data_IF_036125469057
#
_entry.id   IF_036125469057
#
_cell.length_a   1.000
_cell.length_b   1.000
_cell.length_c   1.000
_cell.angle_alpha   90.00
_cell.angle_beta   90.00
_cell.angle_gamma   90.00
#
_symmetry.space_group_name_H-M   'P 1'
#
loop_
_entity.id
_entity.type
_entity.pdbx_description
1 polymer ?
#
# COMPACT_ATOMS: atom_id res chain seq x y z
N UNK A 1 -0.18 17.55 -38.64
CA UNK A 1 0.65 17.95 -36.99
C UNK A 1 0.41 15.90 -36.59
N UNK A 2 1.05 15.06 -36.73
CA UNK A 2 1.03 14.09 -36.98
C UNK A 2 2.14 13.07 -36.63
N UNK A 3 2.90 13.81 -35.76
CA UNK A 3 4.35 13.89 -35.02
C UNK A 3 4.38 12.67 -33.69
N UNK A 4 3.73 13.38 -33.18
CA UNK A 4 3.87 12.26 -31.62
C UNK A 4 3.53 10.70 -31.86
N UNK A 5 2.28 10.34 -32.43
CA UNK A 5 1.84 8.91 -32.34
C UNK A 5 2.82 8.08 -33.06
N UNK A 6 3.49 8.57 -34.29
CA UNK A 6 5.01 7.93 -35.10
C UNK A 6 6.09 7.72 -34.10
N UNK A 7 6.46 8.37 -32.93
CA UNK A 7 7.77 8.24 -32.35
C UNK A 7 7.43 7.56 -31.23
N UNK A 8 6.53 7.42 -30.38
CA UNK A 8 6.19 6.44 -29.65
C UNK A 8 6.09 5.09 -29.89
N UNK A 9 5.33 4.70 -31.08
CA UNK A 9 5.04 3.50 -31.93
C UNK A 9 6.89 3.08 -31.98
N UNK A 10 7.80 3.99 -32.37
CA UNK A 10 9.41 3.44 -32.75
C UNK A 10 10.18 3.31 -31.81
N UNK A 11 9.81 3.88 -31.07
CA UNK A 11 10.84 3.61 -28.87
C UNK A 11 10.34 2.50 -28.83
N UNK A 12 8.55 2.30 -28.61
CA UNK A 12 8.36 0.99 -28.33
C UNK A 12 9.02 -0.13 -29.09
N UNK A 13 9.06 -0.54 -30.43
CA UNK A 13 9.73 -1.63 -30.94
C UNK A 13 10.99 -1.65 -30.47
N UNK A 14 12.06 -0.24 -30.53
CA UNK A 14 13.36 -0.44 -30.25
C UNK A 14 13.85 -1.17 -28.62
N UNK A 15 13.05 -0.68 -28.08
CA UNK A 15 13.21 -0.94 -26.52
C UNK A 15 12.77 -3.02 -26.56
N UNK A 16 11.48 -3.40 -27.50
CA UNK A 16 11.78 -4.82 -27.19
C UNK A 16 12.32 -5.50 -28.40
N UNK A 17 13.15 -4.73 -29.45
CA UNK A 17 14.17 -5.29 -30.05
C UNK A 17 15.61 -5.33 -29.03
N UNK A 18 15.85 -4.42 -28.34
CA UNK A 18 16.85 -4.60 -27.27
C UNK A 18 16.75 -5.48 -25.86
N UNK A 19 15.45 -5.32 -25.56
CA UNK A 19 14.69 -6.78 -25.27
C UNK A 19 15.43 -7.93 -25.45
N UNK A 20 14.37 -8.57 -26.60
CA UNK A 20 15.06 -9.70 -27.29
C UNK A 20 16.14 -9.94 -27.91
N UNK A 21 17.35 -8.55 -28.17
CA UNK A 21 18.82 -9.14 -28.37
C UNK A 21 18.91 -9.46 -26.84
N UNK A 22 19.09 -8.93 -26.58
CA UNK A 22 19.81 -9.37 -24.57
C UNK A 22 19.21 -10.58 -24.33
N UNK A 23 17.75 -10.98 -24.32
CA UNK A 23 17.59 -12.67 -24.06
C UNK A 23 17.61 -13.48 -25.65
N UNK A 24 17.94 -13.25 -26.46
CA UNK A 24 19.02 -14.39 -27.59
C UNK A 24 20.14 -14.46 -26.86
N UNK A 25 20.64 -13.54 -26.46
CA UNK A 25 22.36 -14.05 -25.91
C UNK A 25 22.26 -14.58 -24.23
N UNK A 26 21.22 -14.56 -23.66
CA UNK A 26 21.70 -15.49 -22.15
C UNK A 26 22.46 -17.19 -22.51
N UNK A 27 21.18 -17.85 -23.49
CA UNK A 27 21.43 -18.54 -23.83
C UNK A 27 23.02 -19.53 -24.30
N UNK A 28 23.49 -18.12 -24.99
CA UNK A 28 25.01 -18.17 -25.90
C UNK A 28 25.87 -18.07 -24.92
N UNK A 29 25.63 -17.40 -24.07
CA UNK A 29 26.72 -16.19 -23.14
C UNK A 29 26.52 -17.17 -21.57
N UNK A 30 25.68 -17.94 -21.65
CA UNK A 30 25.22 -18.53 -19.87
C UNK A 30 25.78 -17.91 -18.82
N UNK A 31 25.38 -16.20 -18.64
CA UNK A 31 26.05 -15.44 -17.42
C UNK A 31 25.63 -16.13 -16.51
N UNK A 32 26.44 -15.69 -15.21
CA UNK A 32 25.68 -15.73 -13.48
C UNK A 32 24.59 -14.64 -13.27
N UNK A 33 25.19 -13.22 -13.64
CA UNK A 33 24.62 -12.28 -13.47
C UNK A 33 24.56 -10.84 -14.30
N UNK A 34 23.71 -10.51 -15.24
CA UNK A 34 23.58 -9.53 -16.08
C UNK A 34 22.88 -8.63 -15.26
N UNK A 35 23.53 -6.87 -15.52
CA UNK A 35 23.07 -5.73 -15.26
C UNK A 35 23.07 -4.75 -16.19
N UNK A 36 22.22 -4.25 -16.21
CA UNK A 36 22.18 -2.95 -17.31
C UNK A 36 22.41 -1.65 -16.43
N UNK A 37 23.15 -0.44 -17.12
CA UNK A 37 23.45 0.53 -16.49
C UNK A 37 22.30 1.89 -17.83
N UNK A 38 21.84 2.56 -17.43
CA UNK A 38 21.54 3.70 -18.66
C UNK A 38 21.63 4.84 -17.87
N UNK A 39 22.92 5.36 -18.48
CA UNK A 39 23.67 6.95 -18.42
C UNK A 39 22.14 7.88 -18.62
N UNK A 40 22.05 8.36 -17.44
CA UNK A 40 20.87 9.79 -17.40
C UNK A 40 21.97 11.12 -17.08
N UNK A 41 23.03 10.68 -16.75
CA UNK A 41 23.55 11.77 -15.81
C UNK A 41 23.74 12.10 -14.83
N UNK A 42 22.76 11.57 -13.67
CA UNK A 42 22.98 11.41 -12.93
C UNK A 42 22.54 10.77 -11.10
N UNK A 43 22.84 9.57 -11.69
CA UNK A 43 23.13 8.08 -11.12
C UNK A 43 24.72 7.99 -11.45
N UNK A 44 25.54 7.12 -10.48
CA UNK A 44 26.49 6.52 -10.90
C UNK A 44 25.81 4.91 -10.83
N UNK A 45 26.58 4.34 -11.84
CA UNK A 45 26.14 2.48 -12.03
C UNK A 45 26.97 1.78 -11.03
N UNK A 46 27.36 2.14 -9.90
CA UNK A 46 27.77 1.28 -8.77
C UNK A 46 26.40 0.99 -7.75
N UNK A 47 25.63 1.40 -7.62
CA UNK A 47 24.13 0.88 -6.95
C UNK A 47 23.78 -0.36 -7.64
N UNK A 48 24.07 -0.79 -9.09
CA UNK A 48 23.29 -2.20 -9.81
C UNK A 48 24.52 -3.09 -9.59
N UNK A 49 25.91 -2.90 -9.83
CA UNK A 49 27.18 -3.19 -9.91
C UNK A 49 27.40 -4.33 -8.96
N UNK A 50 27.56 -5.78 -8.40
CA UNK A 50 27.77 -6.36 -7.97
C UNK A 50 29.05 -6.18 -7.14
N UNK A 51 29.70 -5.82 -6.23
CA UNK A 51 31.17 -5.90 -5.28
C UNK A 51 31.11 -6.97 -4.75
N UNK A 52 30.46 -8.14 -4.51
CA UNK A 52 30.51 -9.22 -3.73
C UNK A 52 29.40 -10.37 -4.33
N UNK A 53 29.30 -11.28 -2.62
CA UNK A 53 28.85 -12.24 -2.87
C UNK A 53 27.86 -12.26 -1.55
N UNK A 54 27.12 -13.06 -0.91
CA UNK A 54 25.67 -12.96 -1.87
C UNK A 54 25.55 -12.15 -2.46
N UNK A 55 24.88 -12.15 -4.06
CA UNK A 55 24.54 -10.82 -4.50
C UNK A 55 23.46 -9.98 -4.72
N UNK A 56 22.66 -10.08 -3.72
CA UNK A 56 21.49 -9.17 -3.04
C UNK A 56 22.09 -8.09 -2.06
N UNK A 57 23.34 -9.00 -1.52
CA UNK A 57 23.86 -8.18 -0.25
C UNK A 57 24.55 -7.24 -0.47
N UNK A 58 25.14 -7.04 -1.89
CA UNK A 58 26.04 -6.02 -2.75
C UNK A 58 25.73 -5.94 -3.78
N UNK A 59 24.38 -5.25 -4.26
CA UNK A 59 23.67 -4.33 -4.93
C UNK A 59 22.93 -3.18 -3.79
N UNK A 60 22.49 -2.27 -4.84
CA UNK A 60 21.76 -1.45 -3.99
C UNK A 60 20.23 -0.91 -3.93
N UNK A 61 20.44 -1.61 -5.72
CA UNK A 61 19.51 -1.76 -6.36
C UNK A 61 18.99 -2.92 -7.53
N UNK A 62 18.24 -3.06 -8.08
CA UNK A 62 18.13 -3.74 -9.55
C UNK A 62 17.97 -3.49 -10.79
N UNK A 63 19.17 -3.69 -11.60
CA UNK A 63 18.81 -3.00 -13.01
C UNK A 63 18.09 -2.71 -13.92
N UNK A 64 17.22 -2.01 -14.57
CA UNK A 64 16.62 -1.71 -15.80
C UNK A 64 16.39 -3.70 -16.46
N UNK A 65 17.45 -3.76 -16.83
CA UNK A 65 17.26 -5.33 -17.20
C UNK A 65 18.45 -6.20 -16.39
N UNK A 66 17.76 -6.91 -15.26
CA UNK A 66 18.95 -8.44 -14.69
C UNK A 66 18.54 -9.77 -15.37
N UNK A 67 19.54 -10.32 -15.39
CA UNK A 67 19.39 -11.79 -15.71
C UNK A 67 20.14 -12.05 -14.68
N UNK A 68 19.37 -13.43 -14.40
CA UNK A 68 19.79 -14.29 -13.05
C UNK A 68 20.02 -15.48 -13.36
N UNK A 69 21.35 -16.35 -13.29
CA UNK A 69 21.47 -17.99 -13.17
C UNK A 69 20.39 -18.48 -11.94
N UNK A 70 20.23 -20.06 -12.42
CA UNK A 70 19.37 -20.35 -10.89
C UNK A 70 20.43 -20.32 -10.04
N UNK A 71 21.42 -20.85 -10.35
CA UNK A 71 22.21 -20.63 -9.14
C UNK A 71 22.66 -19.10 -7.98
N UNK A 72 22.31 -18.04 -9.01
CA UNK A 72 21.85 -16.57 -8.50
C UNK A 72 20.31 -16.58 -7.98
N UNK A 73 19.52 -17.11 -8.58
CA UNK A 73 18.38 -17.08 -7.85
C UNK A 73 18.06 -17.35 -6.86
N UNK A 74 18.73 -18.81 -7.14
CA UNK A 74 18.79 -18.97 -4.77
C UNK A 74 19.29 -18.13 -3.80
N UNK A 75 20.07 -17.35 -4.34
CA UNK A 75 20.80 -16.03 -3.67
C UNK A 75 19.47 -15.49 -3.34
N UNK A 76 18.75 -14.92 -4.13
CA UNK A 76 17.21 -13.83 -4.09
C UNK A 76 16.16 -14.60 -3.91
N UNK A 77 15.96 -15.86 -2.60
CA UNK A 77 15.15 -16.60 -2.18
C UNK A 77 14.26 -17.59 -2.78
N UNK A 78 14.94 -17.90 -4.04
CA UNK A 78 14.76 -19.01 -5.18
C UNK A 78 14.17 -18.71 -6.46
N UNK A 79 14.36 -19.33 -7.53
CA UNK A 79 13.97 -19.62 -8.86
C UNK A 79 11.81 -18.32 -8.90
N UNK A 80 11.44 -19.60 -7.76
CA UNK A 80 10.20 -19.25 -7.66
C UNK A 80 9.55 -17.54 -7.46
N UNK A 81 10.17 -17.19 -6.56
CA UNK A 81 10.52 -15.99 -6.21
C UNK A 81 10.99 -14.94 -6.87
N UNK A 82 12.02 -15.33 -7.82
CA UNK A 82 12.40 -14.31 -9.03
C UNK A 82 11.49 -14.36 -9.98
N UNK A 83 10.77 -15.36 -10.29
CA UNK A 83 10.06 -15.20 -11.30
C UNK A 83 8.60 -14.89 -10.81
N UNK A 84 8.09 -13.98 -9.38
CA UNK A 84 7.24 -13.59 -8.89
C UNK A 84 7.88 -11.95 -8.67
N UNK A 85 8.83 -11.48 -9.08
CA UNK A 85 9.00 -10.21 -9.07
C UNK A 85 8.10 -9.30 -9.36
N UNK A 86 7.40 -8.25 -9.14
CA UNK A 86 7.16 -7.21 -9.92
C UNK A 86 7.83 -6.57 -10.97
N UNK A 87 7.63 -6.52 -12.52
CA UNK A 87 8.55 -6.51 -13.59
C UNK A 87 7.82 -6.37 -14.79
N UNK A 88 7.62 -5.57 -15.51
CA UNK A 88 6.79 -5.94 -16.95
C UNK A 88 7.07 -6.84 -17.50
N UNK A 89 8.31 -6.97 -17.73
CA UNK A 89 8.64 -8.84 -18.20
C UNK A 89 9.37 -9.74 -17.66
N UNK A 90 9.40 -11.05 -17.58
CA UNK A 90 9.97 -11.83 -16.66
C UNK A 90 9.62 -12.26 -17.90
N UNK A 91 10.98 -13.04 -18.28
CA UNK A 91 11.50 -14.42 -18.94
C UNK A 91 12.30 -15.60 -18.49
N UNK A 92 11.72 -16.81 -18.39
CA UNK A 92 12.04 -18.07 -17.76
C UNK A 92 12.99 -18.34 -19.46
N UNK A 93 14.12 -19.01 -19.30
CA UNK A 93 14.89 -19.44 -20.44
C UNK A 93 14.98 -21.11 -20.45
N UNK A 94 14.83 -21.75 -20.99
CA UNK A 94 15.33 -23.34 -21.38
C UNK A 94 16.85 -23.79 -19.96
N UNK A 95 17.99 -22.75 -20.11
CA UNK A 95 18.88 -22.59 -19.53
C UNK A 95 18.70 -22.78 -17.76
N UNK A 96 17.45 -22.33 -17.52
CA UNK A 96 17.50 -21.95 -15.88
C UNK A 96 17.78 -20.71 -15.47
N UNK A 97 17.89 -19.77 -16.54
CA UNK A 97 18.30 -18.30 -16.59
C UNK A 97 16.75 -17.31 -16.27
N UNK A 98 16.86 -16.88 -15.33
CA UNK A 98 15.71 -16.04 -15.50
C UNK A 98 16.00 -14.60 -15.75
N UNK A 99 15.33 -13.92 -16.91
CA UNK A 99 15.13 -12.47 -17.03
C UNK A 99 14.54 -11.57 -16.77
N UNK A 100 14.64 -10.05 -15.84
CA UNK A 100 13.50 -9.82 -15.72
C UNK A 100 13.89 -7.96 -16.05
N UNK A 101 12.62 -7.67 -16.47
CA UNK A 101 12.83 -6.68 -17.15
C UNK A 101 11.36 -5.02 -16.43
N UNK A 102 12.51 -4.49 -15.62
CA UNK A 102 11.13 -3.57 -14.87
C UNK A 102 10.30 -2.99 -15.14
N UNK A 103 10.63 -2.18 -16.03
CA UNK A 103 10.03 -1.29 -16.63
C UNK A 103 9.69 -1.15 -17.97
N UNK A 104 8.50 -1.12 -19.09
CA UNK A 104 8.00 -0.81 -20.23
C UNK A 104 9.15 -0.02 -21.25
N UNK A 105 9.46 1.22 -20.51
CA UNK A 105 10.68 2.20 -20.68
C UNK A 105 11.33 3.00 -20.08
N UNK A 106 12.73 2.68 -19.84
CA UNK A 106 13.94 3.03 -19.01
C UNK A 106 14.10 4.67 -18.56
N UNK A 107 13.05 5.60 -18.83
CA UNK A 107 13.57 6.59 -18.56
C UNK A 107 11.77 7.26 -18.56
N UNK A 108 11.03 6.99 -19.36
CA UNK A 108 9.38 7.16 -18.89
C UNK A 108 8.55 6.53 -19.10
N UNK A 109 8.92 5.26 -18.12
CA UNK A 109 7.93 4.35 -17.95
C UNK A 109 6.36 4.54 -18.43
N UNK A 110 5.50 4.05 -18.78
CA UNK A 110 3.91 4.17 -19.16
C UNK A 110 2.97 3.35 -18.37
N UNK A 111 3.58 2.26 -17.80
CA UNK A 111 2.99 1.14 -17.45
C UNK A 111 3.48 1.21 -15.76
N UNK A 112 2.60 0.96 -14.75
CA UNK A 112 2.75 0.96 -13.67
C UNK A 112 2.99 -0.45 -12.61
N UNK A 113 4.26 -0.54 -11.98
CA UNK A 113 4.08 -2.01 -11.52
C UNK A 113 3.09 -2.19 -10.37
N UNK A 114 2.74 -3.47 -10.33
CA UNK A 114 1.85 -4.18 -8.75
C UNK A 114 2.91 -4.16 -7.95
N UNK A 115 4.05 -3.55 -7.75
CA UNK A 115 4.79 -3.80 -6.46
C UNK A 115 6.89 -3.07 -6.69
N UNK A 116 7.43 -3.07 -5.55
CA UNK A 116 8.66 -2.52 -5.70
C UNK A 116 9.64 -3.75 -6.24
N UNK A 117 10.17 -4.03 -6.92
CA UNK A 117 10.97 -4.64 -7.58
C UNK A 117 12.18 -5.23 -6.57
N UNK A 118 12.95 -3.95 -5.98
CA UNK A 118 13.72 -3.89 -5.18
C UNK A 118 13.39 -4.40 -3.89
N UNK A 119 12.46 -3.89 -3.41
CA UNK A 119 11.86 -4.34 -2.13
C UNK A 119 11.44 -5.73 -1.88
N UNK A 120 11.03 -6.13 -2.78
CA UNK A 120 10.86 -7.78 -2.83
C UNK A 120 11.64 -8.90 -3.47
N UNK A 121 12.93 -8.53 -4.34
CA UNK A 121 13.89 -9.30 -4.22
C UNK A 121 14.79 -8.87 -3.30
N UNK A 122 15.55 -7.19 -2.77
CA UNK A 122 16.67 -6.96 -2.27
C UNK A 122 16.35 -7.41 -0.67
N UNK A 123 15.12 -6.86 -0.37
CA UNK A 123 14.64 -6.41 0.77
C UNK A 123 14.04 -7.83 1.73
N UNK A 124 13.57 -8.31 0.72
CA UNK A 124 12.87 -9.54 1.17
C UNK A 124 10.92 -9.52 1.42
N UNK A 125 10.68 -8.54 1.38
CA UNK A 125 9.09 -7.79 1.67
C UNK A 125 8.44 -8.97 0.77
N UNK A 126 7.52 -9.45 1.11
CA UNK A 126 6.66 -9.77 0.25
C UNK A 126 6.08 -9.20 -0.49
N UNK A 127 5.30 -9.70 -1.87
CA UNK A 127 4.46 -8.79 -2.66
C UNK A 127 3.30 -8.41 -1.65
N UNK A 128 3.11 -7.34 -1.51
CA UNK A 128 1.68 -6.96 -0.98
C UNK A 128 1.28 -7.57 -2.18
N UNK A 129 -0.16 -8.33 -1.38
CA UNK A 129 -0.83 -9.06 -1.97
C UNK A 129 -2.03 -7.85 -1.97
N UNK A 130 -2.04 -7.04 -2.73
CA UNK A 130 -2.59 -5.36 -3.05
C UNK A 130 -2.17 -5.17 -4.57
N UNK A 131 -2.58 -5.72 -5.61
CA UNK A 131 -3.38 -5.16 -6.46
C UNK A 131 -4.42 -4.28 -5.73
N UNK A 132 -4.32 -2.96 -5.35
CA UNK A 132 -5.44 -2.28 -5.39
C UNK A 132 -6.18 -2.24 -6.43
N UNK A 133 -6.96 -3.36 -7.09
CA UNK A 133 -8.13 -3.41 -7.47
C UNK A 133 -9.26 -3.26 -6.86
N UNK A 134 -9.92 -2.13 -7.05
CA UNK A 134 -11.15 -1.16 -6.67
C UNK A 134 -10.54 -0.59 -5.11
N UNK A 135 -10.25 0.86 -5.15
CA UNK A 135 -10.52 1.28 -3.92
C UNK A 135 -11.59 0.89 -3.28
N UNK A 136 -11.89 -0.20 -2.61
CA UNK A 136 -13.56 -0.44 -2.19
C UNK A 136 -13.86 0.91 -1.35
N UNK A 137 -14.32 1.95 -1.50
CA UNK A 137 -14.37 3.26 -0.90
C UNK A 137 -15.70 2.68 -0.16
N UNK A 138 -15.89 2.55 1.01
CA UNK A 138 -17.32 2.74 1.79
C UNK A 138 -16.67 3.64 2.76
N UNK A 139 -17.29 4.62 3.20
CA UNK A 139 -17.40 5.52 4.11
C UNK A 139 -17.78 4.34 5.66
N UNK A 140 -17.32 3.92 6.71
CA UNK A 140 -18.06 3.35 7.77
C UNK A 140 -19.09 4.10 8.13
N UNK A 141 -18.49 5.47 8.32
CA UNK A 141 -19.68 6.42 8.67
C UNK A 141 -20.95 6.76 8.44
N UNK A 142 -21.11 6.49 7.24
CA UNK A 142 -22.71 6.03 6.33
C UNK A 142 -23.58 5.63 6.98
N UNK A 143 -23.84 4.42 8.06
CA UNK A 143 -24.64 4.30 8.52
C UNK A 143 -24.66 4.71 9.99
N UNK A 144 -24.10 5.57 10.36
CA UNK A 144 -24.66 6.51 11.76
C UNK A 144 -25.20 7.68 11.65
N UNK A 145 -26.19 7.42 12.37
CA UNK A 145 -27.21 8.62 12.59
C UNK A 145 -26.71 9.60 13.33
N UNK A 146 -27.80 11.18 12.61
CA UNK A 146 -27.23 12.60 13.41
C UNK A 146 -27.09 12.21 14.79
N UNK A 147 -26.37 12.72 15.48
CA UNK A 147 -25.50 12.39 16.58
C UNK A 147 -24.88 11.87 17.51
N UNK A 148 -24.64 10.29 16.42
CA UNK A 148 -23.92 9.42 16.66
C UNK A 148 -22.45 10.05 16.76
N UNK A 149 -21.76 8.92 18.40
CA UNK A 149 -20.47 9.58 17.83
C UNK A 149 -19.65 8.33 17.20
N UNK A 150 -18.55 8.54 17.14
CA UNK A 150 -17.38 7.58 16.38
C UNK A 150 -15.93 7.88 16.65
N UNK A 151 -15.09 7.74 16.06
CA UNK A 151 -13.70 7.64 16.48
C UNK A 151 -12.92 7.61 14.71
N UNK A 152 -12.63 8.46 13.93
CA UNK A 152 -11.84 8.60 12.88
C UNK A 152 -10.51 8.25 12.69
N UNK A 153 -10.11 8.27 11.70
CA UNK A 153 -8.15 8.24 11.51
C UNK A 153 -8.05 8.43 10.33
N UNK A 154 -7.38 10.22 10.73
CA UNK A 154 -7.68 11.71 9.85
C UNK A 154 -6.18 11.63 9.43
N UNK A 155 -5.89 12.10 8.11
CA UNK A 155 -4.32 12.53 7.65
C UNK A 155 -5.65 14.18 7.40
N UNK A 156 -3.88 14.82 7.39
CA UNK A 156 -4.31 16.24 7.10
C UNK A 156 -3.97 15.85 5.41
N UNK A 157 -5.25 16.60 4.47
CA UNK A 157 -5.01 16.63 3.22
C UNK A 157 -3.60 16.98 2.15
N UNK A 158 -2.89 17.54 3.25
CA UNK A 158 -1.39 18.22 2.71
C UNK A 158 -0.39 16.72 2.36
N UNK A 159 -0.57 16.05 3.05
CA UNK A 159 0.40 14.66 3.86
C UNK A 159 -0.57 13.66 2.82
N UNK A 160 -1.11 13.60 2.03
CA UNK A 160 -1.58 12.72 1.53
C UNK A 160 -0.48 11.59 0.90
N UNK A 161 0.22 10.74 1.11
CA UNK A 161 1.21 10.32 0.59
C UNK A 161 0.93 8.76 -0.39
N UNK A 162 1.89 7.94 -0.59
CA UNK A 162 1.26 6.68 -1.38
C UNK A 162 1.32 5.48 0.09
N UNK A 163 1.92 5.75 0.95
CA UNK A 163 1.59 5.06 2.26
C UNK A 163 1.16 5.66 3.10
N UNK A 164 0.55 5.18 4.38
CA UNK A 164 0.15 6.04 5.51
C UNK A 164 1.03 5.57 6.61
N UNK A 165 2.31 6.26 6.72
CA UNK A 165 2.39 6.05 7.90
C UNK A 165 2.15 6.26 9.36
N UNK A 166 1.93 5.39 10.61
CA UNK A 166 2.13 5.51 12.11
C UNK A 166 1.85 6.48 12.58
N UNK A 167 2.99 7.45 12.05
CA UNK A 167 3.12 8.76 12.81
C UNK A 167 2.25 10.12 12.32
N UNK A 168 1.98 10.06 10.71
CA UNK A 168 1.08 11.05 10.23
C UNK A 168 -0.74 10.43 10.79
N UNK A 169 -0.77 9.58 10.75
CA UNK A 169 -1.92 9.14 11.33
C UNK A 169 -2.36 9.71 12.65
N UNK A 170 -4.34 10.81 12.89
CA UNK A 170 -4.64 11.07 14.12
C UNK A 170 -5.74 10.10 13.79
N UNK A 171 -6.07 10.10 15.66
CA UNK A 171 -7.14 9.68 15.62
C UNK A 171 -8.22 11.26 16.61
N UNK A 172 -9.00 11.02 15.54
CA UNK A 172 -9.99 11.98 15.83
C UNK A 172 -11.30 11.42 16.66
N UNK A 173 -11.96 12.07 17.52
CA UNK A 173 -13.50 11.58 17.76
C UNK A 173 -14.32 12.98 17.45
N UNK A 174 -15.55 12.01 16.76
CA UNK A 174 -16.43 12.72 16.20
C UNK A 174 -17.76 12.70 16.36
N UNK A 175 -18.40 13.34 15.57
CA UNK A 175 -20.17 13.60 15.75
C UNK A 175 -21.02 13.84 14.68
N UNK A 176 -21.66 13.03 13.91
CA UNK A 176 -22.34 12.93 12.53
C UNK A 176 -23.19 14.39 13.19
N UNK A 177 -23.34 15.76 12.26
CA UNK A 177 -23.93 16.35 12.39
C UNK A 177 -25.35 16.81 11.50
N UNK A 178 -26.14 17.12 11.51
CA UNK A 178 -27.07 17.83 10.72
C UNK A 178 -26.74 17.89 9.02
N UNK A 179 -25.72 18.50 9.17
CA UNK A 179 -25.59 18.00 7.60
C UNK A 179 -25.07 17.05 6.87
N UNK A 180 -24.73 15.96 7.61
CA UNK A 180 -24.25 14.60 7.63
C UNK A 180 -22.51 15.21 7.06
N UNK A 181 -22.20 16.05 8.36
CA UNK A 181 -20.38 16.65 8.43
C UNK A 181 -19.93 15.57 9.59
N UNK A 182 -18.60 15.35 9.77
CA UNK A 182 -17.95 14.66 10.83
C UNK A 182 -17.43 15.68 11.43
N UNK A 183 -18.19 16.09 12.75
CA UNK A 183 -17.92 17.15 13.97
C UNK A 183 -16.62 16.98 14.80
N UNK A 184 -15.57 17.64 15.24
CA UNK A 184 -14.64 17.01 16.44
C UNK A 184 -15.73 17.15 17.53
N UNK A 185 -15.72 16.13 18.65
CA UNK A 185 -16.47 15.69 19.89
C UNK A 185 -16.47 17.42 20.67
N UNK A 186 -14.89 17.90 20.75
CA UNK A 186 -14.85 18.76 21.78
C UNK A 186 -14.41 20.11 21.83
N UNK A 187 -14.72 20.45 20.22
CA UNK A 187 -14.59 21.85 19.19
C UNK A 187 -15.66 22.40 18.62
N UNK A 188 -16.31 21.19 17.67
CA UNK A 188 -17.21 21.42 16.90
C UNK A 188 -16.98 21.50 15.81
N UNK A 189 -15.49 21.72 15.28
CA UNK A 189 -14.84 22.10 14.38
C UNK A 189 -14.82 20.70 13.29
N UNK A 190 -14.94 20.99 12.21
CA UNK A 190 -15.25 20.68 10.76
C UNK A 190 -13.72 19.46 10.39
N UNK A 191 -14.19 18.56 10.60
CA UNK A 191 -13.36 17.51 9.97
C UNK A 191 -13.58 17.21 8.37
N UNK A 192 -14.06 16.49 8.02
CA UNK A 192 -14.73 16.06 6.57
C UNK A 192 -16.57 15.52 6.46
N UNK A 193 -16.54 15.53 5.32
CA UNK A 193 -18.03 15.35 4.38
C UNK A 193 -18.43 13.13 5.26
N UNK A 194 -19.04 13.22 5.47
CA UNK A 194 -19.97 11.53 5.64
C UNK A 194 -20.17 11.62 3.77
N UNK A 195 -19.44 10.41 3.26
CA UNK A 195 -19.77 10.48 1.98
C UNK A 195 -20.52 9.17 1.73
N UNK A 196 -21.93 9.10 1.08
CA UNK A 196 -22.77 8.02 1.10
C UNK A 196 -22.47 7.44 -0.73
N UNK A 197 -22.82 5.90 -0.08
CA UNK A 197 -21.83 5.00 -1.26
C UNK A 197 -22.59 5.39 -2.76
N UNK A 198 -23.46 5.73 -3.11
CA UNK A 198 -23.97 6.13 -4.65
C UNK A 198 -22.63 6.67 -5.67
N UNK A 199 -21.75 6.93 -5.12
CA UNK A 199 -20.79 6.97 -5.91
C UNK A 199 -20.43 6.12 -7.12
N UNK A 200 -20.56 6.18 -8.49
CA UNK A 200 -20.44 5.44 -9.32
C UNK A 200 -19.37 4.22 -9.63
N UNK A 201 -17.77 5.77 -9.54
CA UNK A 201 -16.41 5.50 -8.86
C UNK A 201 -16.11 5.82 -7.87
N UNK A 202 -14.34 5.62 -7.55
CA UNK A 202 -13.67 5.70 -6.24
C UNK A 202 -13.17 7.33 -6.56
N UNK A 203 -13.65 8.20 -7.85
CA UNK A 203 -13.08 9.68 -8.20
C UNK A 203 -13.86 10.70 -7.98
N UNK A 204 -15.07 9.57 -7.83
CA UNK A 204 -16.62 10.80 -7.26
C UNK A 204 -16.77 10.54 -6.22
N UNK A 205 -15.88 9.40 -5.84
CA UNK A 205 -16.54 9.51 -4.00
C UNK A 205 -15.05 10.51 -3.30
N UNK A 206 -13.93 10.36 -3.88
CA UNK A 206 -13.35 11.68 -3.41
C UNK A 206 -13.61 12.83 -3.68
N UNK A 207 -14.29 13.03 -5.28
CA UNK A 207 -14.80 14.48 -5.36
C UNK A 207 -15.58 14.77 -4.40
N UNK A 208 -16.71 14.13 -3.67
CA UNK A 208 -17.01 14.68 -3.04
C UNK A 208 -17.10 15.17 -1.68
N UNK A 209 -15.74 14.61 -1.02
CA UNK A 209 -15.02 14.67 0.17
C UNK A 209 -14.43 16.22 -0.35
N UNK A 210 -14.49 16.22 -1.45
CA UNK A 210 -13.21 17.55 -1.68
C UNK A 210 -13.73 18.64 -1.77
N UNK A 211 -15.52 18.75 -2.11
CA UNK A 211 -15.84 19.84 -2.89
C UNK A 211 -16.96 20.28 -2.11
N UNK A 212 -17.91 19.79 -0.84
CA UNK A 212 -18.57 19.81 -0.14
C UNK A 212 -18.01 21.20 1.40
N UNK A 213 -17.18 22.12 1.08
CA UNK A 213 -15.94 22.31 2.49
C UNK A 213 -17.06 23.08 2.77
N UNK A 214 -17.58 22.97 5.00
CA UNK A 214 -18.16 24.15 4.93
C UNK A 214 -17.56 25.65 4.98
N UNK A 215 -17.91 26.53 5.24
CA UNK A 215 -18.01 28.03 5.04
C UNK A 215 -17.16 28.26 6.07
N UNK A 216 -17.45 27.70 7.74
CA UNK A 216 -16.76 27.69 8.57
C UNK A 216 -15.54 26.78 9.01
N UNK A 217 -15.59 25.90 7.88
CA UNK A 217 -13.74 25.08 8.02
C UNK A 217 -12.76 26.09 7.82
N UNK A 218 -11.69 25.37 8.40
CA UNK A 218 -10.25 26.20 8.11
C UNK A 218 -9.37 25.21 7.17
N UNK A 219 -8.56 25.86 6.67
CA UNK A 219 -7.65 24.76 6.02
C UNK A 219 -6.81 23.71 6.94
N UNK A 220 -6.78 23.87 8.11
CA UNK A 220 -5.98 23.29 8.87
C UNK A 220 -7.04 22.36 9.65
N UNK A 221 -8.31 21.99 9.57
CA UNK A 221 -9.51 21.44 9.29
C UNK A 221 -9.69 20.08 8.52
N UNK A 222 -9.00 20.58 7.64
CA UNK A 222 -9.36 19.71 6.28
C UNK A 222 -8.50 18.23 6.58
N UNK A 223 -9.59 17.48 6.87
CA UNK A 223 -8.53 16.09 6.84
C UNK A 223 -9.32 15.03 5.67
N UNK A 224 -8.38 13.94 5.38
CA UNK A 224 -9.19 12.58 4.66
C UNK A 224 -8.83 11.50 5.93
N UNK A 225 -9.59 10.89 5.50
CA UNK A 225 -10.43 9.42 6.11
C UNK A 225 -9.07 8.07 6.08
N UNK A 226 -8.57 7.88 6.76
CA UNK A 226 -7.73 6.55 6.39
C UNK A 226 -9.00 5.18 6.48
N UNK A 227 -9.89 5.18 7.36
CA UNK A 227 -10.80 4.42 7.57
C UNK A 227 -11.21 4.35 6.56
N UNK A 228 -11.57 5.33 5.63
CA UNK A 228 -12.23 4.57 4.28
C UNK A 228 -12.07 3.39 3.07
N UNK A 229 -12.35 2.54 3.41
CA UNK A 229 -12.92 1.03 3.12
C UNK A 229 -13.73 0.02 3.47
N UNK A 230 -14.05 -0.62 2.23
CA UNK A 230 -15.21 -1.21 2.47
C UNK A 230 -15.38 -2.45 3.77
N UNK A 231 -13.89 -2.99 3.56
CA UNK A 231 -13.40 -3.84 4.94
C UNK A 231 -13.46 -3.41 5.87
N UNK A 232 -13.74 -2.12 6.53
CA UNK A 232 -14.04 -1.40 8.16
C UNK A 232 -15.55 -1.37 7.82
N UNK A 233 -16.22 -2.64 9.17
CA UNK A 233 -17.19 -2.03 8.83
C UNK A 233 -17.48 -1.20 10.36
N UNK A 234 -18.75 -0.46 9.96
CA UNK A 234 -19.62 0.83 11.24
C UNK A 234 -19.35 0.31 12.34
N UNK A 235 -19.22 -0.70 12.93
CA UNK A 235 -19.13 -0.79 14.14
C UNK A 235 -17.47 -0.79 14.60
N UNK A 236 -16.24 -1.07 14.16
CA UNK A 236 -15.14 -0.52 14.27
C UNK A 236 -15.10 1.06 14.21
N UNK A 237 -15.53 1.86 13.70
CA UNK A 237 -15.70 3.80 13.73
C UNK A 237 -16.62 4.17 15.18
N UNK A 238 -17.66 3.37 14.99
CA UNK A 238 -18.94 3.62 16.41
C UNK A 238 -19.09 4.06 17.52
N UNK A 239 -18.82 4.83 18.44
CA UNK A 239 -18.93 5.00 19.59
C UNK A 239 -20.19 4.77 20.04
N UNK A 240 -20.11 4.28 21.73
CA UNK A 240 -21.20 4.48 22.41
C UNK A 240 -20.97 5.75 22.88
N UNK A 241 -20.29 6.67 23.85
CA UNK A 241 -19.84 7.50 23.51
C UNK A 241 -18.77 8.45 23.70
N UNK A 242 -18.52 9.89 24.30
CA UNK A 242 -17.35 10.42 23.81
C UNK A 242 -16.54 9.82 23.88
N UNK A 243 -16.16 9.44 24.99
CA UNK A 243 -14.61 8.85 25.88
C UNK A 243 -14.62 8.11 25.93
N UNK A 244 -15.72 6.61 25.27
CA UNK A 244 -15.63 5.44 24.83
C UNK A 244 -14.67 4.60 24.12
N UNK A 245 -14.17 3.49 24.26
CA UNK A 245 -13.24 2.94 23.31
C UNK A 245 -14.06 1.78 22.45
N UNK A 246 -13.40 1.51 21.26
CA UNK A 246 -13.43 0.54 20.00
C UNK A 246 -12.53 0.19 19.35
N UNK A 247 -12.47 -0.42 18.62
CA UNK A 247 -11.50 -1.02 17.87
C UNK A 247 -10.32 -0.08 17.32
N UNK A 248 -11.00 0.57 16.21
CA UNK A 248 -10.09 2.19 16.01
C UNK A 248 -9.29 2.64 16.76
N UNK A 249 -10.08 2.87 18.09
CA UNK A 249 -9.37 3.83 19.45
C UNK A 249 -8.33 2.66 20.22
N UNK A 250 -8.45 1.28 20.19
CA UNK A 250 -7.67 0.65 20.39
C UNK A 250 -6.60 0.27 19.48
N UNK A 251 -6.70 0.09 18.17
CA UNK A 251 -5.66 -0.20 17.19
C UNK A 251 -4.87 0.90 17.20
N UNK A 252 -5.42 2.43 17.52
CA UNK A 252 -4.95 3.60 17.05
C UNK A 252 -3.84 3.43 18.84
N UNK A 253 -4.05 3.08 19.59
CA UNK A 253 -3.23 2.94 21.17
C UNK A 253 -2.73 2.23 20.70
N UNK A 254 -2.14 0.98 20.30
CA UNK A 254 -0.92 0.18 20.21
C UNK A 254 0.53 0.98 19.62
N UNK A 255 1.59 0.40 20.42
CA UNK A 255 2.22 1.06 20.20
C UNK A 255 3.40 -0.40 19.29
N UNK A 256 3.12 -0.30 18.11
CA UNK A 256 3.90 -1.35 16.88
C UNK A 256 4.41 -0.47 15.62
N UNK A 257 5.27 -0.95 15.07
CA UNK A 257 5.72 0.01 14.10
C UNK A 257 5.02 -1.09 12.62
N UNK A 258 3.96 -1.92 13.43
CA UNK A 258 3.12 -2.55 11.75
C UNK A 258 2.07 -1.49 11.72
N UNK A 259 1.54 -1.43 10.23
CA UNK A 259 0.73 -0.32 9.54
C UNK A 259 -0.87 -0.66 10.49
N UNK A 260 -1.10 0.10 11.00
CA UNK A 260 -2.31 0.58 11.66
C UNK A 260 -3.54 0.21 10.82
N UNK A 261 -3.01 0.45 9.44
CA UNK A 261 -4.47 0.53 8.96
C UNK A 261 -4.47 -0.39 8.16
N UNK A 262 -3.37 -1.58 7.43
CA UNK A 262 -2.91 -2.86 7.40
C UNK A 262 -3.95 -3.69 8.20
N UNK A 263 -3.49 -3.38 9.72
CA UNK A 263 -4.40 -4.14 10.30
C UNK A 263 -5.79 -4.06 11.09
N UNK A 264 -6.33 -2.71 10.46
CA UNK A 264 -7.82 -2.33 10.62
C UNK A 264 -8.54 -2.79 9.65
N UNK A 265 -7.69 -3.18 8.14
CA UNK A 265 -8.18 -3.46 7.02
C UNK A 265 -8.55 -5.12 7.65
N UNK A 266 -7.88 -5.63 7.83
CA UNK A 266 -7.16 -7.22 7.73
C UNK A 266 -8.51 -7.53 9.07
N UNK A 267 -8.34 -7.24 10.30
CA UNK A 267 -9.42 -7.06 11.40
C UNK A 267 -11.27 -6.73 10.40
N UNK A 268 -11.15 -5.66 9.88
CA UNK A 268 -12.18 -5.81 9.17
C UNK A 268 -12.62 -6.92 8.27
N UNK A 269 -11.71 -7.58 7.25
CA UNK A 269 -11.94 -8.50 6.32
C UNK A 269 -12.60 -9.70 7.27
N UNK A 270 -12.21 -9.95 8.51
CA UNK A 270 -12.07 -10.76 9.55
C UNK A 270 -13.80 -10.68 10.03
N UNK A 271 -14.20 -9.97 10.48
CA UNK A 271 -15.38 -9.09 10.60
C UNK A 271 -16.52 -9.48 9.50
N UNK A 272 -16.52 -9.63 7.91
CA UNK A 272 -17.19 -9.69 7.30
C UNK A 272 -17.52 -11.26 6.96
N UNK A 273 -16.71 -12.21 7.84
CA UNK A 273 -17.11 -13.57 7.63
C UNK A 273 -18.56 -13.68 8.27
N UNK A 274 -19.47 -14.84 7.14
CA UNK A 274 -20.96 -14.62 7.51
C UNK A 274 -21.34 -15.24 9.33
N UNK A 275 -20.33 -15.46 9.57
CA UNK A 275 -20.87 -15.79 11.01
C UNK A 275 -20.19 -14.90 12.17
N UNK A 276 -19.56 -13.71 11.59
CA UNK A 276 -19.41 -12.68 12.96
C UNK A 276 -20.36 -12.04 13.63
N UNK A 277 -20.11 -12.58 15.06
CA UNK A 277 -21.36 -11.66 15.88
C UNK A 277 -20.81 -10.83 17.12
N UNK A 278 -21.23 -10.56 18.07
CA UNK A 278 -21.19 -9.14 18.94
C UNK A 278 -19.93 -9.50 19.62
N UNK A 279 -20.23 -11.24 19.93
CA UNK A 279 -18.99 -11.84 21.00
C UNK A 279 -18.01 -11.91 19.88
N UNK A 280 -17.94 -12.37 18.95
CA UNK A 280 -16.70 -12.09 17.97
C UNK A 280 -15.61 -10.62 18.18
N UNK A 281 -16.46 -9.61 18.21
CA UNK A 281 -16.44 -8.41 18.21
C UNK A 281 -15.93 -8.12 19.63
N UNK A 282 -16.66 -8.25 20.41
CA UNK A 282 -16.02 -7.91 21.87
C UNK A 282 -14.57 -8.82 22.19
N UNK A 283 -14.34 -10.19 21.50
CA UNK A 283 -13.27 -11.02 22.02
C UNK A 283 -12.41 -10.52 21.01
N UNK A 284 -12.14 -9.87 19.76
CA UNK A 284 -11.32 -9.26 19.51
C UNK A 284 -10.63 -7.88 19.93
N UNK A 285 -12.00 -6.94 20.44
CA UNK A 285 -11.08 -5.64 21.29
C UNK A 285 -10.93 -6.26 22.57
N UNK A 286 -11.06 -7.44 23.37
CA UNK A 286 -10.32 -7.98 24.69
C UNK A 286 -9.01 -8.45 23.92
N UNK A 287 -8.66 -8.99 22.58
CA UNK A 287 -7.48 -9.26 22.27
C UNK A 287 -6.22 -8.19 22.09
N UNK A 288 -7.34 -6.59 21.92
CA UNK A 288 -6.29 -5.57 21.48
C UNK A 288 -6.07 -5.24 22.82
N UNK A 289 -6.81 -5.07 23.92
CA UNK A 289 -6.34 -4.65 25.58
C UNK A 289 -5.02 -5.52 25.93
N UNK A 290 -5.43 -7.30 25.41
CA UNK A 290 -3.74 -7.62 25.91
C UNK A 290 -3.08 -7.44 25.11
N UNK A 291 -2.73 -7.16 24.04
CA UNK A 291 -1.95 -6.59 22.84
C UNK A 291 -1.34 -4.90 23.53
N UNK A 292 -2.52 -3.70 24.07
CA UNK A 292 -1.71 -3.04 24.61
C UNK A 292 -1.10 -3.30 26.07
N UNK A 293 -1.34 -4.18 26.62
CA UNK A 293 -0.74 -4.59 28.05
C UNK A 293 0.64 -4.86 27.81
N UNK A 294 1.09 -5.28 26.71
CA UNK A 294 2.45 -5.67 26.27
C UNK A 294 3.74 -5.04 26.52
N UNK A 295 4.47 -4.77 27.44
CA UNK A 295 5.62 -4.00 27.51
C UNK A 295 6.74 -3.81 26.56
N UNK A 296 6.43 -4.76 25.64
CA UNK A 296 7.80 -5.38 24.42
C UNK A 296 6.86 -5.54 22.63
N UNK A 297 7.36 -3.91 22.31
CA UNK A 297 6.65 -3.88 20.78
C UNK A 297 7.36 -4.92 20.10
N UNK A 298 8.35 -5.71 19.98
CA UNK A 298 8.65 -7.41 19.40
C UNK A 298 7.83 -7.93 19.75
N UNK A 299 7.09 -8.22 20.94
CA UNK A 299 6.20 -9.13 20.82
C UNK A 299 4.83 -8.91 21.01
N UNK A 300 4.77 -7.47 20.59
CA UNK A 300 3.36 -6.86 19.70
C UNK A 300 2.88 -7.59 18.29
N UNK A 301 4.18 -6.79 17.79
CA UNK A 301 4.69 -7.12 16.41
C UNK A 301 4.49 -8.56 15.45
N UNK A 302 5.52 -9.55 16.56
CA UNK A 302 5.04 -10.73 15.90
C UNK A 302 3.67 -11.24 16.45
N UNK A 303 2.65 -10.77 17.81
CA UNK A 303 1.22 -11.39 17.82
C UNK A 303 0.93 -10.97 16.99
N UNK A 304 0.68 -9.51 16.44
CA UNK A 304 0.19 -9.20 15.22
C UNK A 304 -0.11 -10.09 13.96
N UNK A 305 1.45 -10.15 13.58
CA UNK A 305 1.52 -11.00 12.22
C UNK A 305 1.76 -12.43 12.57
N UNK A 306 1.47 -13.26 13.42
CA UNK A 306 1.04 -14.38 13.68
C UNK A 306 -0.58 -14.68 13.94
N UNK A 307 -0.97 -13.76 14.33
CA UNK A 307 -2.75 -13.86 14.97
C UNK A 307 -4.18 -13.24 14.29
N UNK A 308 -3.52 -11.90 13.47
CA UNK A 308 -4.51 -10.77 13.55
C UNK A 308 -3.87 -10.05 12.07
N UNK A 309 -2.82 -10.79 11.43
CA UNK A 309 -2.45 -11.13 9.80
C UNK A 309 -2.34 -12.24 9.14
#
# INVERSE_FOLDING_TARGET
MDGSLHEDTVYHTRIEELVDLVGALVPLVDPEYVWSSITDGHGGYESVVPDGRPIPAHVDELSWITVVSESVAEQFGGPDRVRQTPAWRVTEFDTGHIMLVLRDHPYDPTEELTGSPDAYLLDGEDLEQEAVDDLDLADPFAALDVGEYGADVCLHRDDIARSFPNEDLRLIRVTVDEERDLRRVNTGAFVRNVVDAEADDDADLVGQMLSDIPADATDADLHVSAVLHAAVPPAFVRLDGPDDENVVTKVMGLDTDVSKIKLLVSLGRVAQQDDFTAEDLDSMEGALDTLAELDDDENIDRYIEAKLL
#
